data_IF_104934744394
#
_entry.id   IF_104934744394
#
_cell.length_a   1.000
_cell.length_b   1.000
_cell.length_c   1.000
_cell.angle_alpha   90.00
_cell.angle_beta   90.00
_cell.angle_gamma   90.00
#
_symmetry.space_group_name_H-M   'P 1'
#
loop_
_entity.id
_entity.type
_entity.pdbx_description
1 polymer ?
#
# COMPACT_ATOMS: atom_id res chain seq x y z
N UNK A 1 -13.71 -32.87 7.25
CA UNK A 1 -12.32 -31.36 7.25
C UNK A 1 -12.14 -31.31 8.28
N UNK A 2 -10.61 -31.00 9.41
CA UNK A 2 -10.15 -30.72 10.51
C UNK A 2 -10.93 -29.05 10.99
N UNK A 3 -10.91 -29.08 12.10
CA UNK A 3 -11.71 -28.40 12.90
C UNK A 3 -10.92 -26.89 12.33
N UNK A 4 -9.55 -26.52 12.24
CA UNK A 4 -9.03 -25.42 11.66
C UNK A 4 -9.29 -25.13 9.99
N UNK A 5 -9.64 -25.61 9.37
CA UNK A 5 -9.77 -25.54 8.19
C UNK A 5 -11.51 -25.53 8.51
N UNK A 6 -12.69 -26.32 9.49
CA UNK A 6 -13.88 -25.63 9.85
C UNK A 6 -14.20 -24.55 10.33
N UNK A 7 -13.35 -23.95 11.12
CA UNK A 7 -13.28 -22.57 11.63
C UNK A 7 -13.14 -20.96 10.50
N UNK A 8 -12.08 -21.92 9.53
CA UNK A 8 -11.48 -20.76 8.70
C UNK A 8 -12.76 -20.63 7.99
N UNK A 9 -13.15 -21.77 7.37
CA UNK A 9 -14.33 -21.70 6.55
C UNK A 9 -15.49 -20.73 6.95
N UNK A 10 -16.20 -21.59 8.10
CA UNK A 10 -17.49 -20.87 8.76
C UNK A 10 -16.83 -19.10 8.64
N UNK A 11 -15.52 -18.51 8.96
CA UNK A 11 -15.48 -17.18 9.30
C UNK A 11 -15.62 -16.43 8.29
N UNK A 12 -14.79 -17.54 6.78
CA UNK A 12 -14.56 -16.11 5.59
C UNK A 12 -16.79 -16.33 5.47
N UNK A 13 -17.07 -17.62 5.39
CA UNK A 13 -18.43 -17.65 4.65
C UNK A 13 -19.55 -16.42 5.37
N UNK A 14 -19.51 -16.54 6.76
CA UNK A 14 -19.86 -15.42 7.95
C UNK A 14 -19.80 -14.13 6.52
N UNK A 15 -18.40 -13.70 6.26
CA UNK A 15 -18.61 -12.38 5.80
C UNK A 15 -18.77 -12.47 4.46
N UNK A 16 -19.14 -13.17 3.62
CA UNK A 16 -19.72 -13.36 2.27
C UNK A 16 -21.04 -12.46 2.73
N UNK A 17 -21.27 -11.42 1.44
CA UNK A 17 -22.46 -10.72 1.60
C UNK A 17 -23.18 -11.72 0.54
N UNK A 18 -24.44 -12.43 1.36
CA UNK A 18 -25.72 -13.06 0.55
C UNK A 18 -25.32 -12.90 -0.90
N UNK A 19 -25.47 -11.61 -1.97
CA UNK A 19 -26.10 -11.63 -2.97
C UNK A 19 -24.86 -11.92 -3.69
N UNK A 20 -23.28 -12.56 -3.02
CA UNK A 20 -22.28 -12.32 -3.56
C UNK A 20 -22.23 -13.63 -3.34
N UNK A 21 -22.76 -14.92 -2.57
CA UNK A 21 -22.29 -16.10 -2.15
C UNK A 21 -22.32 -16.93 -3.32
N UNK A 22 -23.45 -17.01 -4.16
CA UNK A 22 -23.23 -17.99 -5.33
C UNK A 22 -22.13 -17.85 -5.98
N UNK A 23 -21.80 -16.29 -6.40
CA UNK A 23 -20.86 -16.40 -7.74
C UNK A 23 -19.16 -16.34 -6.93
N UNK A 24 -19.27 -16.38 -5.47
CA UNK A 24 -18.24 -16.63 -5.18
C UNK A 24 -17.71 -18.39 -4.80
N UNK A 25 -18.76 -18.90 -4.51
CA UNK A 25 -18.45 -20.41 -4.33
C UNK A 25 -18.20 -21.15 -6.02
N UNK A 26 -18.99 -20.13 -6.64
CA UNK A 26 -18.56 -20.73 -8.23
C UNK A 26 -16.95 -20.20 -8.28
N UNK A 27 -16.40 -19.03 -8.45
CA UNK A 27 -15.33 -18.91 -8.78
C UNK A 27 -14.13 -19.44 -7.61
N UNK A 28 -14.55 -20.26 -6.32
CA UNK A 28 -13.89 -20.82 -5.63
C UNK A 28 -13.31 -22.51 -5.91
N UNK A 29 -14.41 -22.74 -6.82
CA UNK A 29 -14.39 -23.73 -7.97
C UNK A 29 -14.31 -25.25 -6.93
N UNK A 30 -14.20 -25.61 -5.86
CA UNK A 30 -13.81 -26.80 -4.89
C UNK A 30 -14.97 -27.59 -4.77
N UNK A 31 -16.84 -26.82 -5.10
CA UNK A 31 -17.32 -27.57 -4.96
C UNK A 31 -18.12 -27.62 -6.45
N UNK A 32 -18.39 -29.03 -6.97
CA UNK A 32 -19.21 -29.59 -8.05
C UNK A 32 -20.87 -28.29 -8.72
N UNK A 33 -20.62 -28.09 -9.87
CA UNK A 33 -22.07 -27.31 -10.59
C UNK A 33 -23.07 -28.15 -9.45
N UNK A 34 -23.06 -29.25 -9.65
CA UNK A 34 -24.66 -30.37 -9.00
C UNK A 34 -24.69 -29.68 -7.62
N UNK A 35 -23.78 -29.84 -6.71
CA UNK A 35 -23.43 -29.50 -5.41
C UNK A 35 -23.62 -27.69 -5.34
N UNK A 36 -23.47 -26.86 -6.07
CA UNK A 36 -23.92 -25.85 -6.00
C UNK A 36 -25.51 -25.17 -6.31
N UNK A 37 -26.29 -26.25 -7.37
CA UNK A 37 -27.62 -25.78 -8.00
C UNK A 37 -28.18 -26.73 -6.70
N UNK A 38 -27.67 -27.66 -5.67
CA UNK A 38 -29.21 -28.15 -4.95
C UNK A 38 -28.88 -27.29 -3.95
N UNK A 39 -27.88 -26.47 -3.49
CA UNK A 39 -28.15 -25.34 -2.68
C UNK A 39 -29.02 -24.34 -2.90
N UNK A 40 -30.25 -23.64 -1.52
CA UNK A 40 -31.37 -22.87 -1.82
C UNK A 40 -30.50 -21.85 -1.47
N UNK A 41 -30.24 -20.70 -2.07
CA UNK A 41 -29.83 -19.62 -2.09
C UNK A 41 -30.82 -18.72 -1.29
N UNK A 42 -32.40 -18.91 -1.59
CA UNK A 42 -33.58 -18.01 -0.78
C UNK A 42 -33.38 -17.94 1.00
N UNK A 43 -32.84 -19.26 1.50
CA UNK A 43 -32.72 -19.78 2.75
C UNK A 43 -31.70 -18.46 4.08
N UNK A 44 -32.64 -18.10 5.07
CA UNK A 44 -31.51 -17.42 6.01
C UNK A 44 -29.95 -17.94 5.83
N UNK A 45 -28.92 -17.12 5.87
CA UNK A 45 -28.15 -17.08 5.35
C UNK A 45 -26.94 -18.21 6.56
N UNK A 46 -27.44 -18.42 7.82
CA UNK A 46 -26.67 -19.26 8.64
C UNK A 46 -27.18 -20.63 8.31
N UNK A 47 -28.22 -21.21 8.00
CA UNK A 47 -28.50 -22.10 7.74
C UNK A 47 -28.09 -22.63 5.71
N UNK A 48 -27.56 -21.37 4.78
CA UNK A 48 -27.55 -21.26 3.55
C UNK A 48 -25.69 -21.82 4.11
N UNK A 49 -24.85 -21.15 4.91
CA UNK A 49 -23.68 -21.76 5.30
C UNK A 49 -23.49 -23.46 6.18
N UNK A 50 -24.56 -23.86 6.85
CA UNK A 50 -24.75 -25.01 7.63
C UNK A 50 -24.34 -26.47 6.53
N UNK A 51 -25.36 -25.72 4.96
CA UNK A 51 -25.71 -26.31 4.45
C UNK A 51 -23.82 -26.72 3.48
N UNK A 52 -23.26 -25.22 3.15
CA UNK A 52 -22.45 -25.22 2.35
C UNK A 52 -20.96 -26.01 3.19
N UNK A 53 -21.13 -25.98 4.74
CA UNK A 53 -20.28 -26.35 5.63
C UNK A 53 -20.46 -28.06 5.42
N UNK A 54 -21.74 -28.60 5.31
CA UNK A 54 -21.84 -29.56 5.32
C UNK A 54 -21.43 -31.18 3.80
N UNK A 55 -21.46 -29.77 2.88
CA UNK A 55 -21.36 -30.18 1.56
C UNK A 55 -19.43 -30.33 1.48
N UNK A 56 -18.86 -29.65 1.93
CA UNK A 56 -17.27 -29.08 1.98
C UNK A 56 -16.96 -30.63 2.91
N UNK A 57 -17.66 -30.83 3.78
CA UNK A 57 -17.37 -31.98 4.61
C UNK A 57 -17.45 -33.34 4.45
N UNK A 58 -18.36 -33.55 3.17
CA UNK A 58 -18.58 -34.98 2.03
C UNK A 58 -17.80 -34.55 1.13
N UNK A 59 -17.28 -33.73 0.93
CA UNK A 59 -16.16 -33.50 -0.32
C UNK A 59 -14.71 -33.50 0.14
N UNK A 60 -15.01 -33.97 1.26
CA UNK A 60 -13.59 -33.95 2.08
C UNK A 60 -12.68 -33.17 2.11
N UNK A 61 -12.54 -31.81 1.84
CA UNK A 61 -11.58 -30.58 1.80
C UNK A 61 -10.78 -30.22 2.66
N UNK A 62 -9.45 -29.58 2.34
CA UNK A 62 -8.55 -29.63 3.01
C UNK A 62 -8.42 -28.28 3.05
N UNK A 63 -7.54 -27.87 4.26
CA UNK A 63 -6.99 -26.26 4.58
C UNK A 63 -6.43 -25.60 3.17
N UNK A 64 -6.26 -26.31 2.42
CA UNK A 64 -5.44 -25.47 0.95
C UNK A 64 -6.56 -25.41 0.11
N UNK A 65 -7.70 -25.77 0.25
CA UNK A 65 -8.80 -25.86 -0.41
C UNK A 65 -9.39 -24.86 0.33
N UNK A 66 -9.90 -24.67 1.48
CA UNK A 66 -11.09 -23.72 2.24
C UNK A 66 -9.77 -22.26 1.83
N UNK A 67 -8.80 -22.28 2.22
CA UNK A 67 -7.59 -20.53 1.70
C UNK A 67 -7.61 -20.06 0.75
N UNK A 68 -8.18 -21.29 -0.39
CA UNK A 68 -8.71 -20.40 -1.84
C UNK A 68 -10.18 -20.10 -1.97
N UNK A 69 -10.80 -20.08 -0.96
CA UNK A 69 -11.86 -19.98 -0.96
C UNK A 69 -12.14 -18.19 0.09
N UNK A 70 -10.84 -18.15 0.73
CA UNK A 70 -10.38 -17.07 1.47
C UNK A 70 -9.88 -15.84 0.60
N UNK A 71 -8.99 -16.66 -0.33
CA UNK A 71 -8.34 -15.51 -0.86
C UNK A 71 -9.18 -14.80 -2.14
N UNK A 72 -10.20 -15.90 -2.85
CA UNK A 72 -10.97 -15.45 -3.88
C UNK A 72 -12.41 -14.24 -3.28
N UNK A 73 -12.31 -14.19 -2.26
CA UNK A 73 -13.19 -13.28 -1.30
C UNK A 73 -12.50 -12.27 -1.25
N UNK A 74 -10.90 -12.37 -0.73
CA UNK A 74 -10.36 -10.83 -0.74
C UNK A 74 -10.22 -10.20 -1.94
N UNK A 75 -9.69 -11.07 -3.18
CA UNK A 75 -10.23 -10.62 -4.32
C UNK A 75 -11.14 -9.48 -4.80
N UNK A 76 -12.09 -10.08 -4.35
CA UNK A 76 -13.62 -9.59 -4.68
C UNK A 76 -13.66 -8.71 -3.81
N UNK A 77 -12.98 -8.18 -2.85
CA UNK A 77 -13.87 -7.45 -2.17
C UNK A 77 -12.25 -6.50 -1.32
N UNK A 78 -11.50 -6.19 -2.47
CA UNK A 78 -9.69 -5.33 -1.88
C UNK A 78 -9.93 -4.38 -0.98
N UNK A 79 -11.19 -4.02 -1.02
CA UNK A 79 -11.57 -2.81 -0.04
C UNK A 79 -11.42 -2.90 1.55
N UNK A 80 -11.42 -4.36 1.45
CA UNK A 80 -11.43 -5.02 3.48
C UNK A 80 -10.04 -4.74 3.78
N UNK A 81 -10.21 -3.34 4.46
CA UNK A 81 -8.80 -3.63 5.18
C UNK A 81 -7.74 -2.32 4.72
N UNK A 82 -6.67 -1.81 5.41
CA UNK A 82 -5.91 -0.83 4.79
C UNK A 82 -4.36 -1.15 4.11
N UNK A 83 -4.47 -1.16 3.03
CA UNK A 83 -3.29 -1.21 2.12
C UNK A 83 -2.12 -0.52 2.35
N UNK A 84 -0.92 -1.03 2.30
CA UNK A 84 0.45 0.56 2.29
C UNK A 84 1.12 -0.27 1.10
N UNK A 85 1.49 1.11 0.46
CA UNK A 85 2.31 0.77 -0.71
C UNK A 85 3.56 0.86 -1.05
N UNK A 86 4.10 0.12 -1.23
CA UNK A 86 5.89 0.17 -1.80
C UNK A 86 6.26 0.42 -2.66
N UNK A 87 7.67 0.54 -3.08
CA UNK A 87 8.21 0.94 -4.28
C UNK A 87 9.96 0.04 -4.11
N UNK A 88 9.67 -0.60 -4.88
CA UNK A 88 10.56 -1.55 -5.23
C UNK A 88 12.14 -0.78 -6.67
N UNK A 89 13.20 -0.74 -5.64
CA UNK A 89 14.24 -0.13 -6.19
C UNK A 89 15.58 -0.54 -6.80
N UNK A 90 16.41 -0.02 -7.66
CA UNK A 90 17.60 -0.82 -8.15
C UNK A 90 17.14 -2.70 -9.19
N UNK A 91 16.23 -1.99 -10.30
CA UNK A 91 16.23 -3.05 -10.77
C UNK A 91 17.69 -3.37 -11.62
N UNK A 92 17.92 -5.00 -11.17
CA UNK A 92 18.75 -5.30 -12.01
C UNK A 92 18.26 -5.48 -13.29
N UNK A 93 19.24 -6.05 -14.54
CA UNK A 93 19.12 -6.37 -15.77
C UNK A 93 17.79 -6.97 -16.52
N UNK A 94 17.74 -7.87 -15.47
CA UNK A 94 16.39 -8.97 -15.97
C UNK A 94 15.27 -8.72 -14.76
N UNK A 95 15.05 -7.43 -14.14
CA UNK A 95 14.06 -7.24 -13.35
C UNK A 95 13.12 -7.43 -13.76
N UNK A 96 12.58 -6.87 -14.85
CA UNK A 96 11.16 -7.08 -16.21
C UNK A 96 11.22 -8.19 -16.85
N UNK A 97 11.51 -9.03 -16.72
CA UNK A 97 11.55 -10.07 -17.62
C UNK A 97 11.05 -11.02 -16.92
N UNK A 98 11.44 -11.13 -15.49
CA UNK A 98 10.70 -12.04 -14.65
C UNK A 98 9.19 -12.84 -14.70
N UNK A 99 9.34 -13.63 -15.14
CA UNK A 99 7.93 -14.37 -15.57
C UNK A 99 6.97 -14.94 -14.07
N UNK A 100 5.90 -15.35 -14.44
CA UNK A 100 4.81 -15.34 -13.13
C UNK A 100 5.49 -16.94 -12.72
N UNK A 101 6.13 -17.87 -13.44
CA UNK A 101 6.01 -19.32 -12.77
C UNK A 101 7.65 -19.27 -11.93
N UNK A 102 8.85 -18.40 -12.63
CA UNK A 102 9.96 -18.13 -12.19
C UNK A 102 9.95 -17.22 -11.05
N UNK A 103 8.64 -15.96 -10.65
CA UNK A 103 8.65 -15.56 -9.47
C UNK A 103 8.10 -16.33 -8.22
N UNK A 104 7.09 -16.63 -8.66
CA UNK A 104 6.62 -17.72 -7.60
C UNK A 104 7.46 -18.90 -7.44
N UNK A 105 8.25 -19.60 -7.97
CA UNK A 105 9.16 -20.69 -7.42
C UNK A 105 9.98 -19.91 -6.55
N UNK A 106 10.92 -18.86 -6.82
CA UNK A 106 11.79 -17.96 -6.23
C UNK A 106 11.61 -17.17 -5.02
N UNK A 107 9.88 -16.88 -4.97
CA UNK A 107 9.48 -16.07 -3.94
C UNK A 107 8.88 -17.44 -2.86
N UNK A 108 8.42 -18.40 -3.40
CA UNK A 108 8.56 -19.66 -2.04
C UNK A 108 9.45 -20.55 -1.20
N UNK A 109 11.15 -19.94 -1.97
CA UNK A 109 12.06 -20.83 -1.70
C UNK A 109 12.66 -19.76 -1.13
N UNK A 110 12.96 -18.58 -1.30
CA UNK A 110 13.38 -17.64 -0.33
C UNK A 110 12.46 -17.44 0.95
N UNK A 111 11.30 -17.56 1.16
CA UNK A 111 10.39 -17.62 2.16
C UNK A 111 10.58 -18.38 3.11
N UNK A 112 10.79 -19.83 2.54
CA UNK A 112 10.97 -21.01 3.52
C UNK A 112 11.90 -21.26 3.74
N UNK A 113 13.01 -20.86 3.56
CA UNK A 113 14.66 -20.91 3.70
C UNK A 113 14.88 -19.96 5.05
N UNK A 114 14.21 -19.25 5.12
CA UNK A 114 14.02 -18.05 6.74
C UNK A 114 12.75 -18.48 7.67
N UNK A 115 11.98 -18.85 7.04
CA UNK A 115 10.63 -19.37 7.81
C UNK A 115 10.14 -20.54 7.54
N UNK A 116 10.78 -21.59 8.81
CA UNK A 116 10.39 -22.73 8.38
C UNK A 116 8.87 -23.13 8.68
N UNK A 117 7.93 -23.02 9.48
CA UNK A 117 6.36 -22.69 9.21
C UNK A 117 5.88 -21.59 8.75
N UNK A 118 5.66 -21.75 7.47
CA UNK A 118 5.16 -20.74 6.60
C UNK A 118 3.99 -21.24 5.72
N UNK A 119 3.09 -20.57 5.30
CA UNK A 119 2.02 -21.39 3.95
C UNK A 119 1.45 -20.28 3.19
N UNK A 120 2.73 -20.57 1.51
CA UNK A 120 2.33 -19.45 0.96
C UNK A 120 1.14 -20.05 -0.13
N UNK A 121 0.46 -19.16 -0.81
CA UNK A 121 -1.06 -19.05 -2.03
C UNK A 121 -0.58 -18.14 -2.93
N UNK A 122 -0.26 -18.12 -4.49
CA UNK A 122 0.13 -17.63 -5.38
C UNK A 122 -0.72 -17.27 -6.19
N UNK A 123 -1.36 -16.73 -6.80
CA UNK A 123 -2.72 -16.59 -7.39
C UNK A 123 -2.40 -15.32 -8.32
N UNK A 124 -2.25 -15.53 -10.14
CA UNK A 124 -2.33 -14.32 -11.02
C UNK A 124 -3.56 -14.70 -11.97
N UNK A 125 -4.44 -13.71 -11.63
CA UNK A 125 -5.80 -13.69 -12.21
C UNK A 125 -5.31 -13.00 -13.80
N UNK A 126 -6.59 -12.85 -14.47
CA UNK A 126 -6.75 -12.14 -16.03
C UNK A 126 -6.41 -10.68 -15.90
N UNK A 127 -6.07 -10.29 -15.18
CA UNK A 127 -5.55 -8.67 -14.82
C UNK A 127 -4.54 -8.35 -14.53
N UNK A 128 -3.61 -9.57 -14.65
CA UNK A 128 -2.63 -9.14 -14.55
C UNK A 128 -2.00 -9.27 -13.11
N UNK A 129 -2.05 -8.59 -11.94
CA UNK A 129 -2.16 -8.93 -10.97
C UNK A 129 -1.47 -9.95 -10.31
N UNK A 130 -0.49 -10.44 -9.82
CA UNK A 130 0.20 -11.57 -8.88
C UNK A 130 -0.51 -11.30 -6.87
N UNK A 131 -1.44 -11.73 -6.72
CA UNK A 131 -1.85 -12.30 -5.40
C UNK A 131 -1.34 -13.20 -4.76
N UNK A 132 -0.70 -12.95 -3.65
CA UNK A 132 0.21 -13.70 -2.62
C UNK A 132 -0.65 -13.71 -1.47
N UNK A 133 -1.15 -14.93 -1.07
CA UNK A 133 -1.62 -14.85 0.73
C UNK A 133 -0.26 -15.83 1.23
N UNK A 134 -0.13 -15.45 2.71
CA UNK A 134 0.85 -15.46 3.46
C UNK A 134 0.34 -15.86 4.62
N UNK A 135 0.50 -16.78 5.65
CA UNK A 135 0.22 -17.60 6.56
C UNK A 135 1.25 -17.71 7.16
N UNK A 136 1.70 -17.26 8.26
CA UNK A 136 3.10 -17.21 9.22
C UNK A 136 2.66 -17.83 10.05
N UNK A 137 4.15 -18.88 10.33
CA UNK A 137 4.69 -18.84 11.78
C UNK A 137 5.22 -19.30 12.64
N UNK A 138 6.05 -19.70 13.24
CA UNK A 138 7.32 -19.98 14.07
C UNK A 138 7.96 -20.97 14.07
N UNK A 139 9.08 -21.11 14.74
CA UNK A 139 9.74 -22.45 15.06
C UNK A 139 9.10 -23.47 16.00
N UNK A 140 7.67 -22.74 16.59
CA UNK A 140 6.98 -23.83 17.68
C UNK A 140 5.87 -23.79 17.07
N UNK A 141 5.12 -23.00 16.47
CA UNK A 141 3.47 -22.74 15.73
C UNK A 141 3.69 -23.26 14.04
N UNK A 142 2.67 -23.34 14.24
CA UNK A 142 1.98 -23.62 12.78
C UNK A 142 1.77 -22.67 11.91
N UNK A 143 1.68 -22.24 10.79
CA UNK A 143 1.01 -21.11 10.15
C UNK A 143 -0.20 -20.53 10.81
N UNK A 144 -0.66 -19.51 11.23
CA UNK A 144 -1.37 -19.05 12.15
C UNK A 144 -2.40 -18.43 10.44
N UNK A 145 -3.75 -18.95 9.97
CA UNK A 145 -4.38 -18.95 8.86
C UNK A 145 -5.35 -18.03 9.21
N UNK A 146 -5.66 -17.35 10.49
CA UNK A 146 -6.60 -16.74 11.00
C UNK A 146 -6.07 -14.98 10.90
N UNK A 147 -4.96 -14.90 10.66
CA UNK A 147 -4.20 -13.45 10.13
C UNK A 147 -2.86 -13.70 9.44
N UNK A 148 -3.58 -13.66 7.90
CA UNK A 148 -2.69 -13.93 6.62
C UNK A 148 -2.49 -12.54 6.43
N UNK A 149 -1.46 -12.06 5.62
CA UNK A 149 -0.91 -10.88 4.95
C UNK A 149 -1.14 -11.42 3.68
N UNK A 150 -1.60 -10.16 2.56
CA UNK A 150 -1.88 -10.31 1.44
C UNK A 150 -1.21 -9.30 1.02
N UNK A 151 -0.19 -9.78 -0.23
CA UNK A 151 0.43 -8.69 -1.22
C UNK A 151 0.08 -8.70 -2.52
N UNK A 152 -0.15 -7.58 -3.21
CA UNK A 152 -0.65 -7.70 -4.95
C UNK A 152 0.44 -6.80 -5.52
N UNK A 153 1.05 -7.51 -6.63
CA UNK A 153 2.21 -7.32 -7.17
C UNK A 153 1.84 -7.14 -8.80
N UNK A 154 2.25 -6.26 -9.54
CA UNK A 154 2.12 -6.48 -10.74
C UNK A 154 3.54 -6.56 -11.42
N UNK A 155 4.19 -7.55 -11.81
CA UNK A 155 5.72 -7.65 -12.53
C UNK A 155 6.11 -7.02 -13.17
N UNK A 156 5.34 -6.26 -14.00
CA UNK A 156 5.07 -5.36 -15.25
C UNK A 156 6.24 -4.23 -14.73
N UNK A 157 5.58 -3.37 -13.17
CA UNK A 157 5.91 -2.69 -12.14
C UNK A 157 6.43 -2.38 -11.07
N UNK A 158 7.43 -1.71 -10.81
CA UNK A 158 7.80 -1.73 -9.16
C UNK A 158 6.91 -1.83 -8.16
N UNK A 159 5.73 -1.75 -8.12
CA UNK A 159 5.01 -1.79 -7.14
C UNK A 159 4.44 -2.58 -6.81
N UNK A 160 4.69 -2.82 -5.11
CA UNK A 160 3.75 -3.77 -4.36
C UNK A 160 2.89 -3.14 -3.20
N UNK A 161 1.37 -3.90 -3.31
CA UNK A 161 1.08 -3.54 -2.30
C UNK A 161 0.70 -4.52 -1.41
N UNK A 162 0.77 -4.42 0.21
CA UNK A 162 0.15 -5.16 1.06
C UNK A 162 -0.31 -4.64 2.17
N UNK A 163 -1.35 -6.01 2.44
CA UNK A 163 -2.19 -5.67 3.76
C UNK A 163 -2.06 -6.60 4.67
N UNK A 164 -2.49 -6.12 6.03
CA UNK A 164 -2.07 -6.90 7.13
C UNK A 164 -0.71 -7.32 7.44
N UNK A 165 0.27 -6.70 6.89
CA UNK A 165 1.67 -6.99 7.73
C UNK A 165 1.81 -6.40 9.02
N UNK A 166 2.34 -7.15 9.72
CA UNK A 166 2.93 -7.23 11.26
C UNK A 166 4.53 -6.49 11.20
N UNK A 167 4.73 -5.65 12.17
CA UNK A 167 6.09 -5.46 12.53
C UNK A 167 7.01 -6.56 12.36
N UNK A 168 6.79 -7.85 12.90
CA UNK A 168 7.56 -8.95 13.19
C UNK A 168 7.58 -9.83 11.76
N UNK A 169 6.88 -9.66 10.79
CA UNK A 169 7.12 -9.92 9.60
C UNK A 169 7.76 -9.15 8.50
N UNK A 170 8.04 -8.12 8.95
CA UNK A 170 8.18 -6.71 8.04
C UNK A 170 9.87 -7.89 7.57
N UNK A 171 11.20 -8.40 8.26
CA UNK A 171 12.01 -8.32 7.87
C UNK A 171 12.37 -9.52 6.80
N UNK A 172 11.19 -10.57 7.13
CA UNK A 172 11.28 -11.69 5.97
C UNK A 172 10.83 -11.30 4.53
N UNK A 173 9.94 -10.08 4.11
CA UNK A 173 9.75 -9.40 3.44
C UNK A 173 10.25 -8.31 2.56
N UNK A 174 10.67 -7.47 3.28
CA UNK A 174 11.65 -6.09 3.69
C UNK A 174 12.30 -6.35 4.73
N UNK A 175 13.76 -5.43 4.24
CA UNK A 175 14.30 -4.76 5.70
C UNK A 175 14.70 -3.26 4.88
N UNK A 176 13.90 -2.45 5.61
CA UNK A 176 13.93 -0.96 5.53
C UNK A 176 15.21 -0.51 6.26
N UNK A 177 16.60 -0.50 5.48
CA UNK A 177 17.68 -0.12 5.50
C UNK A 177 17.52 1.34 6.17
N UNK A 178 17.24 1.36 7.88
CA UNK A 178 17.12 2.56 8.70
C UNK A 178 18.89 3.18 9.05
N UNK A 179 19.52 2.89 7.95
CA UNK A 179 21.00 3.50 8.34
C UNK A 179 21.38 4.56 9.39
N UNK A 180 20.34 5.50 9.58
CA UNK A 180 20.54 6.60 10.04
C UNK A 180 20.08 5.96 11.68
N UNK A 181 19.21 5.16 12.27
CA UNK A 181 19.28 4.87 13.40
C UNK A 181 20.68 4.25 14.05
N UNK A 182 21.09 3.88 13.21
CA UNK A 182 22.82 2.68 13.89
C UNK A 182 23.78 3.80 14.36
N UNK A 183 23.98 4.54 12.99
CA UNK A 183 24.94 5.93 13.57
C UNK A 183 24.89 6.72 14.76
N UNK A 184 23.62 6.48 15.14
CA UNK A 184 22.92 7.59 16.25
C UNK A 184 23.04 7.14 17.80
N UNK A 185 22.97 5.80 17.62
CA UNK A 185 22.73 4.88 18.88
C UNK A 185 23.97 4.11 19.52
N UNK A 186 25.04 4.25 17.87
CA UNK A 186 26.24 3.65 18.05
C UNK A 186 27.36 5.10 19.31
N UNK A 187 26.69 6.25 18.68
CA UNK A 187 27.64 7.80 19.58
C UNK A 187 26.77 7.98 20.76
N UNK A 188 25.61 7.67 20.91
CA UNK A 188 24.93 8.07 22.40
C UNK A 188 25.18 6.92 23.87
N UNK A 189 25.53 5.72 23.24
CA UNK A 189 26.03 5.00 23.88
C UNK A 189 27.49 4.67 24.61
N UNK A 190 28.02 5.26 23.31
CA UNK A 190 29.68 5.41 23.76
C UNK A 190 30.11 6.62 24.99
N UNK A 191 28.98 7.41 24.59
CA UNK A 191 29.30 8.85 26.28
C UNK A 191 28.54 8.17 27.61
N UNK A 192 28.09 7.41 27.05
CA UNK A 192 26.93 7.26 29.21
C UNK A 192 27.36 5.12 29.17
N UNK A 193 28.16 4.89 30.13
CA UNK A 193 28.42 4.09 30.77
C UNK A 193 29.76 2.91 30.73
N UNK A 194 30.89 3.63 31.30
CA UNK A 194 31.47 3.04 31.73
C UNK A 194 31.32 2.38 33.00
N UNK A 195 30.52 1.73 33.82
CA UNK A 195 30.51 0.25 34.71
C UNK A 195 29.98 -0.80 34.57
N UNK A 196 29.01 -0.78 34.17
CA UNK A 196 27.96 -2.72 34.04
C UNK A 196 27.33 -3.12 32.92
N UNK A 197 28.76 -3.25 32.33
CA UNK A 197 28.64 -3.78 30.73
C UNK A 197 28.74 -4.95 30.42
N UNK A 198 29.41 -6.32 31.09
CA UNK A 198 29.23 -7.23 30.99
C UNK A 198 27.54 -7.97 30.55
N UNK A 199 26.69 -8.19 31.65
CA UNK A 199 25.59 -9.01 31.43
C UNK A 199 24.52 -8.54 30.37
N UNK A 200 24.19 -7.20 30.48
CA UNK A 200 23.43 -7.14 29.10
C UNK A 200 23.72 -6.38 28.15
N UNK A 201 25.04 -6.38 27.95
CA UNK A 201 25.33 -6.61 26.27
C UNK A 201 25.17 -8.09 25.61
N UNK A 202 25.70 -8.72 26.28
CA UNK A 202 25.38 -10.37 25.69
C UNK A 202 24.01 -10.65 25.68
N UNK A 203 23.04 -9.85 26.57
CA UNK A 203 21.71 -10.57 26.14
C UNK A 203 21.06 -9.28 24.99
N UNK A 204 22.07 -8.22 24.69
CA UNK A 204 21.32 -7.19 22.98
C UNK A 204 21.76 -7.97 22.22
N UNK A 205 22.84 -8.18 22.50
CA UNK A 205 23.74 -8.99 21.40
C UNK A 205 23.53 -10.52 20.76
N UNK A 206 22.88 -11.02 21.34
CA UNK A 206 22.37 -12.00 21.42
C UNK A 206 21.55 -12.22 20.29
N UNK A 207 20.10 -11.07 20.99
CA UNK A 207 19.02 -10.95 20.53
C UNK A 207 19.16 -10.21 18.98
N UNK A 208 20.07 -9.55 18.89
CA UNK A 208 20.58 -9.05 17.68
C UNK A 208 21.08 -9.66 16.75
N UNK A 209 22.30 -10.90 16.85
CA UNK A 209 22.82 -11.77 16.49
C UNK A 209 22.08 -12.74 15.50
N UNK A 210 20.96 -13.22 16.43
CA UNK A 210 19.94 -14.44 15.90
C UNK A 210 19.19 -13.48 15.04
N UNK A 211 18.47 -11.69 15.00
CA UNK A 211 17.85 -11.09 14.06
C UNK A 211 19.11 -11.08 12.89
N UNK A 212 20.08 -10.47 12.87
CA UNK A 212 21.00 -9.88 12.23
C UNK A 212 21.14 -11.23 11.04
N UNK A 213 21.84 -12.50 11.17
CA UNK A 213 21.93 -13.53 10.51
C UNK A 213 20.74 -14.14 9.55
N UNK A 214 19.90 -13.69 10.40
CA UNK A 214 17.98 -14.58 10.23
C UNK A 214 17.15 -13.79 8.84
N UNK A 215 17.85 -12.34 8.76
CA UNK A 215 17.50 -11.32 8.10
C UNK A 215 17.78 -11.03 6.32
N UNK A 216 18.24 -12.43 5.88
CA UNK A 216 18.99 -11.77 4.24
C UNK A 216 18.03 -12.43 3.73
N UNK A 217 16.94 -13.21 3.69
CA UNK A 217 16.10 -13.35 2.81
C UNK A 217 15.10 -12.03 2.69
N UNK A 218 15.19 -11.12 1.70
CA UNK A 218 13.75 -10.53 1.66
C UNK A 218 13.14 -10.66 0.24
N UNK A 219 12.24 -12.28 0.90
CA UNK A 219 11.98 -13.03 -0.31
C UNK A 219 11.16 -12.38 -1.46
N UNK A 220 10.53 -10.86 -1.46
CA UNK A 220 9.71 -10.23 -2.21
C UNK A 220 11.07 -9.61 -3.36
N UNK A 221 11.67 -8.88 -2.69
CA UNK A 221 13.33 -8.17 -3.43
C UNK A 221 14.15 -9.20 -3.93
N UNK A 222 14.16 -10.26 -3.41
CA UNK A 222 14.97 -11.37 -4.46
C UNK A 222 14.22 -12.12 -5.02
N UNK A 223 13.07 -12.54 -5.09
CA UNK A 223 12.24 -12.95 -6.16
C UNK A 223 11.70 -11.54 -7.55
N UNK A 224 11.60 -10.62 -6.99
CA UNK A 224 11.61 -9.76 -8.26
C UNK A 224 12.93 -9.10 -8.89
N UNK A 225 13.74 -9.26 -8.44
CA UNK A 225 15.41 -8.70 -8.81
C UNK A 225 15.99 -7.66 -9.12
N UNK A 226 15.10 -6.76 -7.53
CA UNK A 226 15.08 -6.06 -7.35
C UNK A 226 16.24 -5.65 -5.99
N UNK A 227 16.90 -4.47 -6.12
CA UNK A 227 18.14 -4.68 -4.71
C UNK A 227 17.58 -4.46 -3.60
N UNK A 228 16.23 -3.51 -3.57
CA UNK A 228 15.59 -2.99 -2.38
C UNK A 228 14.46 -2.66 -2.71
N UNK A 229 13.46 -2.29 -1.51
CA UNK A 229 12.07 -1.56 -1.45
C UNK A 229 12.04 -1.03 -0.24
N UNK A 230 11.29 0.33 -0.81
CA UNK A 230 10.67 1.37 -0.19
C UNK A 230 9.41 1.54 0.59
N UNK A 231 8.83 2.29 1.58
CA UNK A 231 7.58 2.43 1.80
C UNK A 231 7.55 3.61 0.59
N UNK A 232 6.11 3.67 -0.17
CA UNK A 232 6.04 4.81 -0.73
C UNK A 232 4.71 5.77 -0.01
N UNK A 233 4.96 5.63 1.12
CA UNK A 233 3.92 6.34 1.95
C UNK A 233 2.60 6.32 1.25
N UNK A 234 2.34 6.28 0.64
CA UNK A 234 0.90 5.87 0.16
C UNK A 234 -0.03 4.06 0.74
N UNK A 235 -0.81 5.27 1.75
CA UNK A 235 -1.78 4.05 2.55
C UNK A 235 -3.47 4.40 2.12
N UNK A 236 -4.21 3.16 2.19
CA UNK A 236 -5.59 3.81 1.26
C UNK A 236 -6.31 2.28 2.10
N UNK A 237 -8.12 2.28 1.44
CA UNK A 237 -8.60 1.73 1.61
C UNK A 237 -8.50 1.02 -0.01
N UNK A 238 -8.91 1.91 -0.80
CA UNK A 238 -9.32 1.43 -2.15
C UNK A 238 -7.73 1.07 -2.83
N UNK A 239 -7.64 -0.36 -3.03
CA UNK A 239 -5.99 -0.99 -3.96
C UNK A 239 -6.15 -0.37 -5.01
N UNK A 240 -8.05 -0.41 -5.76
CA UNK A 240 -7.98 0.02 -6.86
C UNK A 240 -7.24 1.65 -7.26
N UNK A 241 -7.78 2.44 -6.39
CA UNK A 241 -7.40 3.85 -6.31
C UNK A 241 -5.83 4.17 -6.06
N UNK A 242 -5.32 3.27 -5.16
CA UNK A 242 -3.62 3.88 -4.66
C UNK A 242 -3.24 3.05 -6.36
N UNK A 243 -3.44 1.81 -6.60
CA UNK A 243 -2.93 1.51 -8.00
C UNK A 243 -2.91 2.57 -9.06
N UNK A 244 -4.17 3.11 -9.20
CA UNK A 244 -4.37 4.52 -10.43
C UNK A 244 -3.52 5.41 -10.16
N UNK A 245 -3.56 6.26 -9.01
CA UNK A 245 -2.88 6.84 -8.45
C UNK A 245 -1.08 6.99 -8.74
N UNK A 246 -0.63 5.71 -8.63
CA UNK A 246 0.79 5.21 -8.72
C UNK A 246 1.14 4.58 -10.08
N UNK A 247 -0.13 4.18 -10.60
CA UNK A 247 0.34 3.80 -12.39
C UNK A 247 0.48 5.13 -13.11
N UNK A 248 -0.63 6.41 -12.78
CA UNK A 248 -0.20 7.30 -13.68
C UNK A 248 0.79 8.03 -13.57
N UNK A 249 1.58 7.91 -12.65
CA UNK A 249 2.97 8.42 -12.64
C UNK A 249 3.93 7.67 -13.37
N UNK A 250 3.79 5.85 -13.37
CA UNK A 250 4.49 5.46 -14.09
C UNK A 250 4.60 5.74 -15.36
N UNK A 251 3.45 6.11 -16.17
CA UNK A 251 3.00 6.02 -16.96
C UNK A 251 3.20 7.85 -18.09
N UNK A 252 3.40 8.28 -16.18
CA UNK A 252 4.35 9.86 -16.95
C UNK A 252 5.75 9.87 -17.55
N UNK A 253 6.33 8.75 -16.40
CA UNK A 253 7.81 9.03 -16.86
C UNK A 253 8.40 8.46 -18.52
N UNK A 254 7.57 7.50 -18.66
CA UNK A 254 7.61 7.43 -20.40
C UNK A 254 6.57 8.13 -20.90
N UNK A 255 6.88 8.95 -21.98
CA UNK A 255 6.12 9.81 -22.64
C UNK A 255 5.48 9.05 -23.56
N UNK A 256 4.17 9.19 -23.03
CA UNK A 256 3.66 9.38 -24.29
C UNK A 256 3.13 10.23 -24.38
N UNK A 257 3.22 10.75 -25.66
CA UNK A 257 3.35 11.93 -26.45
C UNK A 257 1.85 12.14 -27.23
N UNK A 258 0.81 12.31 -26.34
CA UNK A 258 -0.85 12.87 -26.83
C UNK A 258 -0.73 13.79 -25.95
N UNK A 259 -0.78 14.86 -26.09
CA UNK A 259 -1.80 16.16 -25.34
C UNK A 259 -1.86 17.31 -26.57
N UNK A 260 -2.95 16.66 -28.03
CA UNK A 260 -3.14 17.54 -28.78
C UNK A 260 -4.21 18.66 -28.01
N UNK A 261 -3.45 19.80 -28.07
CA UNK A 261 -4.43 21.25 -27.82
C UNK A 261 -5.10 21.12 -28.55
N UNK A 262 -6.33 20.84 -28.66
CA UNK A 262 -7.36 21.41 -29.75
C UNK A 262 -7.59 22.69 -29.01
N UNK A 263 -7.18 23.51 -29.50
CA UNK A 263 -7.53 25.25 -29.56
C UNK A 263 -9.19 25.19 -30.15
N UNK A 264 -10.30 25.65 -29.17
CA UNK A 264 -11.96 25.62 -29.40
C UNK A 264 -11.84 27.30 -29.28
N UNK A 265 -12.18 27.29 -30.90
CA UNK A 265 -12.62 28.36 -31.28
C UNK A 265 -14.06 28.93 -31.22
N UNK A 266 -14.62 29.81 -29.99
CA UNK A 266 -16.15 30.47 -30.22
C UNK A 266 -15.97 31.97 -30.31
N UNK A 267 -16.91 32.29 -31.14
CA UNK A 267 -17.19 33.87 -31.55
C UNK A 267 -17.68 34.71 -30.42
N UNK A 268 -18.16 35.89 -30.42
CA UNK A 268 -18.32 36.57 -29.10
C UNK A 268 -19.56 37.18 -29.44
N UNK A 269 -20.61 37.39 -28.20
CA UNK A 269 -21.43 37.85 -27.72
C UNK A 269 -21.54 39.33 -26.49
N UNK A 270 -21.90 40.05 -26.04
CA UNK A 270 -21.48 41.14 -25.41
C UNK A 270 -22.39 41.22 -23.68
N UNK A 271 -21.61 42.35 -22.78
CA UNK A 271 -19.99 42.02 -22.94
C UNK A 271 -19.32 42.03 -21.55
N UNK A 272 -20.05 42.54 -20.13
CA UNK A 272 -19.27 42.58 -19.02
C UNK A 272 -19.66 42.09 -17.91
N UNK A 273 -20.53 41.54 -17.60
CA UNK A 273 -20.80 40.48 -16.01
C UNK A 273 -20.97 38.85 -15.91
N UNK A 274 -21.50 38.63 -17.18
CA UNK A 274 -21.76 37.29 -17.65
C UNK A 274 -20.81 36.67 -18.04
N UNK A 275 -20.08 37.11 -18.88
CA UNK A 275 -18.76 36.74 -19.57
C UNK A 275 -17.73 36.97 -18.55
N UNK A 276 -17.51 38.38 -17.63
CA UNK A 276 -16.50 38.11 -16.73
C UNK A 276 -16.89 37.14 -15.58
N UNK A 277 -18.40 36.77 -15.09
CA UNK A 277 -18.62 35.61 -14.30
C UNK A 277 -18.04 34.13 -15.05
N UNK A 278 -18.29 34.11 -16.04
CA UNK A 278 -18.03 32.62 -17.04
C UNK A 278 -16.60 32.66 -17.60
N UNK A 279 -15.88 33.52 -17.85
CA UNK A 279 -14.40 33.61 -18.19
C UNK A 279 -13.53 33.60 -16.62
N UNK A 280 -13.84 34.12 -15.36
CA UNK A 280 -13.78 33.92 -13.95
C UNK A 280 -13.73 32.23 -13.47
N UNK A 281 -14.92 31.74 -13.70
CA UNK A 281 -15.75 30.05 -13.72
C UNK A 281 -14.39 29.65 -14.54
N UNK A 282 -14.32 29.89 -15.59
CA UNK A 282 -13.82 28.94 -16.38
C UNK A 282 -12.11 28.54 -16.28
N UNK A 283 -11.39 30.36 -15.89
CA UNK A 283 -10.04 30.49 -15.34
C UNK A 283 -9.94 29.54 -13.90
N UNK A 284 -11.23 29.19 -13.18
CA UNK A 284 -11.03 28.43 -11.97
C UNK A 284 -11.03 27.48 -12.19
N UNK A 285 -12.05 26.71 -13.22
CA UNK A 285 -12.11 25.53 -13.74
C UNK A 285 -10.84 24.95 -14.13
N UNK A 286 -10.18 25.45 -15.27
CA UNK A 286 -8.94 25.36 -15.86
C UNK A 286 -7.68 25.22 -14.68
N UNK A 287 -7.77 25.91 -13.38
CA UNK A 287 -7.12 25.74 -12.98
C UNK A 287 -6.82 24.68 -12.10
N UNK A 288 -8.29 24.24 -11.49
CA UNK A 288 -8.52 23.23 -11.06
C UNK A 288 -8.31 21.87 -11.91
N UNK A 289 -8.21 21.61 -12.82
CA UNK A 289 -7.95 20.79 -14.45
C UNK A 289 -5.94 21.14 -14.16
N UNK A 290 -5.36 21.90 -14.27
CA UNK A 290 -3.91 22.14 -14.13
C UNK A 290 -3.51 21.54 -13.02
N UNK A 291 -4.21 21.43 -12.14
CA UNK A 291 -3.65 20.82 -10.37
C UNK A 291 -4.10 19.92 -10.21
N UNK A 292 -5.21 19.30 -10.71
CA UNK A 292 -5.82 17.96 -10.29
C UNK A 292 -6.07 16.72 -11.73
N UNK A 293 -5.36 17.00 -13.00
CA UNK A 293 -6.27 16.60 -13.87
C UNK A 293 -7.34 16.81 -14.64
N UNK A 294 -7.58 16.51 -15.95
CA UNK A 294 -8.74 16.48 -16.60
C UNK A 294 -9.75 15.54 -16.89
N UNK A 295 -8.96 14.35 -16.94
CA UNK A 295 -9.63 13.02 -16.73
C UNK A 295 -10.04 12.50 -15.25
N UNK A 296 -10.84 11.53 -15.37
CA UNK A 296 -10.98 10.87 -14.01
C UNK A 296 -9.98 10.82 -12.91
N UNK A 297 -10.07 11.30 -11.72
CA UNK A 297 -9.14 11.76 -10.47
C UNK A 297 -9.06 9.82 -9.59
N UNK A 298 -8.04 9.75 -9.32
CA UNK A 298 -7.97 8.09 -8.46
C UNK A 298 -8.45 8.71 -7.26
N UNK A 299 -9.61 7.24 -6.74
CA UNK A 299 -10.03 7.94 -5.06
C UNK A 299 -9.32 7.63 -4.44
N UNK A 300 -9.03 8.78 -3.84
CA UNK A 300 -7.87 8.68 -2.53
C UNK A 300 -9.04 9.51 -1.40
N UNK A 301 -9.13 8.94 -0.11
CA UNK A 301 -9.63 9.00 1.06
C UNK A 301 -9.34 9.81 1.91
N UNK A 302 -7.68 9.89 2.11
CA UNK A 302 -6.80 10.94 3.29
C UNK A 302 -6.10 11.38 2.69
N UNK A 303 -5.07 12.27 3.17
CA UNK A 303 -3.99 12.73 3.63
C UNK A 303 -3.44 13.35 4.32
N UNK A 304 -2.19 13.28 4.68
CA UNK A 304 -1.58 13.58 5.94
C UNK A 304 -0.09 14.54 6.00
N UNK A 305 -0.38 15.50 6.21
CA UNK A 305 0.68 16.62 6.46
C UNK A 305 1.33 16.75 7.48
N UNK A 306 2.62 16.59 8.04
CA UNK A 306 3.28 16.39 9.46
C UNK A 306 4.10 17.82 8.84
N UNK A 307 3.64 18.22 9.85
CA UNK A 307 4.83 19.93 9.77
C UNK A 307 6.03 19.88 11.36
N UNK A 308 7.59 19.50 10.83
CA UNK A 308 8.44 19.78 11.64
C UNK A 308 9.26 21.08 11.41
N UNK A 309 9.29 22.14 12.86
CA UNK A 309 9.81 23.42 12.07
C UNK A 309 10.35 24.06 14.00
N UNK A 310 11.17 24.67 13.94
CA UNK A 310 11.30 25.33 14.58
C UNK A 310 10.76 26.48 14.84
N UNK A 311 10.47 27.48 16.20
CA UNK A 311 10.04 28.92 16.26
C UNK A 311 11.08 29.21 15.69
N UNK A 312 11.34 30.61 14.53
CA UNK A 312 11.83 31.96 14.60
C UNK A 312 11.32 33.09 15.18
N UNK A 313 11.28 33.67 16.02
CA UNK A 313 10.90 34.32 16.68
C UNK A 313 11.99 35.96 16.91
N UNK A 314 11.98 36.76 16.15
CA UNK A 314 12.96 38.09 16.32
C UNK A 314 12.84 39.09 17.71
N UNK A 315 11.73 38.37 18.50
CA UNK A 315 11.61 39.46 19.97
C UNK A 315 11.94 38.91 20.83
N UNK A 316 12.69 38.95 22.18
CA UNK A 316 13.00 38.64 23.63
C UNK A 316 12.04 37.95 24.14
N UNK A 317 11.05 36.22 23.85
CA UNK A 317 10.19 36.15 24.33
C UNK A 317 11.13 34.68 24.24
N UNK A 318 10.41 34.08 25.87
CA UNK A 318 10.97 32.79 26.00
C UNK A 318 10.65 31.46 25.07
N UNK A 319 10.41 31.77 24.04
CA UNK A 319 10.26 30.45 23.05
C UNK A 319 11.09 30.32 22.14
N UNK A 320 12.09 31.67 21.51
CA UNK A 320 13.24 31.85 20.58
C UNK A 320 14.04 30.70 21.03
N UNK A 321 14.19 30.12 22.85
CA UNK A 321 15.08 29.42 22.78
C UNK A 321 15.42 28.09 23.06
N UNK A 322 14.21 27.77 22.69
CA UNK A 322 14.28 26.83 22.57
C UNK A 322 14.28 25.75 21.52
N UNK A 323 15.42 24.84 21.69
CA UNK A 323 15.96 23.86 20.54
C UNK A 323 14.80 22.55 20.13
N UNK A 324 14.13 22.47 20.58
CA UNK A 324 12.40 21.64 20.35
C UNK A 324 11.58 22.27 19.76
N UNK A 325 11.59 20.81 18.64
CA UNK A 325 11.02 21.31 17.33
C UNK A 325 9.19 20.72 17.68
N UNK A 326 8.66 22.56 17.27
CA UNK A 326 7.16 22.21 16.85
C UNK A 326 6.62 21.08 16.06
N UNK A 327 5.76 20.39 16.50
CA UNK A 327 5.07 19.54 15.60
C UNK A 327 3.62 19.66 15.53
N UNK A 328 3.37 20.00 14.23
CA UNK A 328 2.13 19.92 13.24
C UNK A 328 1.27 19.13 12.86
N UNK A 329 0.59 18.10 12.94
CA UNK A 329 -0.55 17.37 11.76
C UNK A 329 -1.40 17.76 11.25
N UNK A 330 -1.79 17.66 10.27
CA UNK A 330 -3.15 18.41 9.35
C UNK A 330 -3.71 17.24 8.67
N UNK A 331 -4.68 16.46 8.66
CA UNK A 331 -5.03 15.25 7.96
C UNK A 331 -6.48 15.44 7.24
N UNK A 332 -6.75 16.00 6.09
CA UNK A 332 -7.53 15.65 4.95
C UNK A 332 -8.29 13.99 5.31
N UNK A 333 -9.68 14.27 5.07
CA UNK A 333 -10.33 13.05 4.88
C UNK A 333 -11.64 13.01 3.75
N UNK A 334 -12.16 12.56 2.93
CA UNK A 334 -12.91 12.68 2.18
C UNK A 334 -13.68 11.20 1.32
N UNK A 335 -14.50 10.51 1.19
CA UNK A 335 -15.34 9.84 0.35
C UNK A 335 -14.17 9.76 -1.17
N UNK A 336 -13.78 11.02 -1.33
CA UNK A 336 -13.13 11.03 -3.01
C UNK A 336 -12.42 12.58 -2.69
N UNK A 337 -11.14 12.59 -1.74
CA UNK A 337 -10.83 13.86 -1.32
C UNK A 337 -10.14 14.75 -2.70
N UNK A 338 -9.57 13.70 -3.81
CA UNK A 338 -9.00 14.75 -4.81
C UNK A 338 -10.09 15.28 -5.34
N UNK A 339 -11.22 14.49 -5.64
CA UNK A 339 -12.69 15.38 -6.57
C UNK A 339 -13.08 16.57 -5.34
N UNK A 340 -13.10 16.50 -4.27
CA UNK A 340 -13.64 17.45 -2.79
C UNK A 340 -12.63 18.73 -3.47
N UNK A 341 -10.80 18.34 -3.38
CA UNK A 341 -10.41 19.63 -4.26
C UNK A 341 -10.50 19.99 -4.94
N UNK A 342 -10.44 19.11 -6.14
CA UNK A 342 -10.91 19.90 -7.25
C UNK A 342 -12.55 20.76 -7.46
N UNK A 343 -13.22 20.22 -6.99
CA UNK A 343 -14.55 20.81 -7.01
C UNK A 343 -14.29 22.63 -5.76
N UNK A 344 -13.63 22.21 -4.49
CA UNK A 344 -13.52 23.57 -3.84
C UNK A 344 -12.78 24.54 -4.71
N UNK A 345 -11.55 23.98 -5.53
CA UNK A 345 -10.79 25.48 -6.27
C UNK A 345 -11.95 25.50 -7.81
N UNK A 346 -12.56 24.83 -8.03
CA UNK A 346 -13.27 25.11 -9.13
C UNK A 346 -15.13 26.05 -8.51
N UNK A 347 -15.69 25.93 -7.25
CA UNK A 347 -16.37 26.80 -6.87
C UNK A 347 -15.63 28.27 -6.42
N UNK A 348 -14.54 28.05 -6.48
CA UNK A 348 -13.82 29.43 -5.74
C UNK A 348 -13.77 29.50 -4.04
N UNK A 349 -14.04 27.89 -3.49
CA UNK A 349 -13.88 27.97 -1.77
C UNK A 349 -12.81 27.78 -1.27
N UNK A 350 -11.41 27.71 -2.13
CA UNK A 350 -10.71 28.12 -2.03
C UNK A 350 -9.48 29.16 -2.29
N UNK A 351 -9.47 30.46 -1.91
CA UNK A 351 -8.71 31.54 -2.59
C UNK A 351 -7.17 31.56 -3.01
N UNK A 352 -7.01 31.67 -4.40
CA UNK A 352 -5.70 31.80 -4.95
C UNK A 352 -5.20 30.26 -5.58
N UNK A 353 -4.24 30.25 -6.02
CA UNK A 353 -4.00 28.55 -7.00
C UNK A 353 -3.87 27.93 -5.93
N UNK A 354 -4.44 26.70 -5.89
CA UNK A 354 -4.29 25.96 -5.24
C UNK A 354 -2.79 24.87 -4.62
N UNK A 355 -2.44 25.42 -3.63
CA UNK A 355 -1.45 25.35 -3.00
C UNK A 355 -0.64 23.93 -3.57
N UNK A 356 0.70 24.20 -3.95
CA UNK A 356 1.65 23.42 -4.00
C UNK A 356 1.58 22.13 -3.14
N UNK A 357 1.53 22.19 -1.86
CA UNK A 357 1.03 21.12 -1.18
C UNK A 357 -0.29 20.37 -1.21
N UNK A 358 -1.29 20.66 -1.78
CA UNK A 358 -2.67 19.63 -1.76
C UNK A 358 -2.56 19.59 -3.53
N UNK A 359 -2.01 20.61 -4.31
CA UNK A 359 -1.98 19.86 -5.82
C UNK A 359 -0.85 18.86 -5.94
N UNK A 360 -0.10 18.95 -5.33
CA UNK A 360 0.84 17.90 -5.37
C UNK A 360 0.80 16.34 -4.90
N UNK A 361 -0.59 16.09 -4.25
CA UNK A 361 -0.83 15.18 -3.97
C UNK A 361 -0.95 13.55 -5.29
N UNK A 362 -1.64 14.48 -6.27
CA UNK A 362 -1.44 13.91 -7.54
C UNK A 362 0.06 13.23 -7.97
N UNK A 363 0.53 14.26 -7.60
CA UNK A 363 2.06 14.25 -8.67
C UNK A 363 3.15 13.14 -7.62
N UNK A 364 3.15 13.20 -6.65
CA UNK A 364 3.88 12.78 -5.55
C UNK A 364 3.63 11.32 -4.90
N UNK A 365 2.30 10.47 -5.52
CA UNK A 365 2.16 9.21 -5.43
C UNK A 365 1.87 9.20 -4.07
N UNK A 366 1.62 9.63 -2.51
CA UNK A 366 1.96 9.52 -1.63
C UNK A 366 0.75 10.41 -0.95
N UNK A 367 0.68 9.48 0.42
CA UNK A 367 -0.77 10.48 0.98
C UNK A 367 -0.15 10.70 2.83
N UNK A 368 1.06 10.54 2.99
CA UNK A 368 1.51 11.27 4.06
C UNK A 368 2.95 12.31 3.54
N UNK A 369 3.34 13.12 3.61
CA UNK A 369 4.01 14.15 3.42
C UNK A 369 4.37 14.98 5.01
N UNK A 370 5.99 14.92 4.69
CA UNK A 370 6.73 15.25 6.32
C UNK A 370 7.19 16.93 5.43
N UNK A 371 6.82 17.87 6.18
CA UNK A 371 7.40 19.10 5.85
C UNK A 371 8.36 19.24 7.12
N UNK A 372 9.54 19.30 6.47
CA UNK A 372 10.69 19.76 8.06
C UNK A 372 11.42 21.17 7.50
N UNK A 373 12.22 21.45 8.51
CA UNK A 373 13.21 22.80 7.95
C UNK A 373 14.33 22.15 6.76
N UNK A 374 14.25 22.84 6.14
CA UNK A 374 15.60 22.80 5.69
C UNK A 374 16.83 23.73 6.64
N UNK A 375 18.00 22.07 6.90
CA UNK A 375 18.97 22.42 7.84
C UNK A 375 19.96 23.08 6.64
N UNK A 376 20.82 24.07 6.77
CA UNK A 376 21.79 24.75 6.08
C UNK A 376 22.71 23.69 6.53
N UNK A 377 22.75 23.11 5.23
CA UNK A 377 24.08 22.25 5.43
C UNK A 377 24.09 21.09 4.70
N UNK A 378 22.48 20.54 4.15
CA UNK A 378 22.48 19.47 3.69
C UNK A 378 22.49 19.59 2.02
N UNK A 379 23.68 19.47 1.49
CA UNK A 379 23.42 19.58 0.13
C UNK A 379 22.28 18.17 -0.57
N UNK A 380 21.45 18.29 -1.40
CA UNK A 380 20.84 17.83 -2.26
C UNK A 380 22.16 17.18 -3.15
N UNK A 381 22.53 16.12 -3.30
CA UNK A 381 23.30 15.78 -4.13
C UNK A 381 22.74 15.21 -5.43
N UNK A 382 22.32 16.25 -6.28
CA UNK A 382 21.63 15.67 -7.70
C UNK A 382 23.07 14.81 -8.62
N UNK A 383 22.60 13.76 -8.96
CA UNK A 383 23.60 12.88 -9.34
C UNK A 383 23.89 14.04 -10.68
N UNK A 384 25.49 14.34 -10.87
CA UNK A 384 26.03 14.80 -11.91
C UNK A 384 25.48 13.49 -12.92
N UNK A 385 25.41 14.44 -14.23
CA UNK A 385 25.09 13.99 -16.15
C UNK A 385 27.16 13.74 -16.46
N UNK A 386 27.40 12.45 -15.93
CA UNK A 386 28.56 12.25 -16.81
C UNK A 386 28.17 12.74 -18.47
N UNK A 387 28.77 13.04 -19.08
CA UNK A 387 29.03 13.26 -20.54
C UNK A 387 29.97 11.83 -21.03
#
# INVERSE_FOLDING_TARGET
>A
MDEQSRAILQRTLRRLPSKKTQSTLRAWGCLSAEQLEDLDYTQPKWLLLENVIFKCEESRLRLKDVTKLEMVYYMENPNQGTWHAFKLTGAEDEALSVDFTQFKEMFVAHLEEVVKHVSVRIKKPEDGAVWIRIAWGDNFTKPNHFKPTYAVHYLQTPYVFILNLTAKHKPYLYQVTSFYLFIYFGHIFMSFYYYYYYYYYFYICLYESDCFYRSHSQALVLSTRYVSINEAHLTGRSLAAMRDLLMKQYQQVFPNQERTLKERNALPSHPNIDREHAEFAEGKHQMACEAFGDGTVPKLETAVYKLETRYRGSSNNTLSDRDELFRGVVKFSSPSLLESLRHCASTGMSEGPVTPLLSSITQKGRNLFVIAEKVPGSTSRTPARKT
#
